data_IF_681049657168
#
_entry.id   IF_681049657168
#
_cell.length_a   1.000
_cell.length_b   1.000
_cell.length_c   1.000
_cell.angle_alpha   90.00
_cell.angle_beta   90.00
_cell.angle_gamma   90.00
#
_symmetry.space_group_name_H-M   'P 1'
#
loop_
_entity.id
_entity.type
_entity.pdbx_description
1 polymer ?
#
# COMPACT_ATOMS: atom_id res chain seq x y z
N UNK A 1 -0.35 -15.61 -11.29
CA UNK A 1 -0.70 -13.91 -11.15
C UNK A 1 -1.47 -14.80 -9.85
N UNK A 2 -1.18 -14.09 -8.27
CA UNK A 2 -1.33 -14.11 -7.15
C UNK A 2 -1.87 -12.73 -6.60
N UNK A 3 -2.43 -12.81 -5.78
CA UNK A 3 -3.45 -11.38 -5.28
C UNK A 3 -1.88 -10.68 -4.02
N UNK A 4 -1.20 -11.62 -3.00
CA UNK A 4 -0.07 -11.19 -2.60
C UNK A 4 1.22 -12.09 -3.35
N UNK A 5 2.31 -11.93 -3.82
CA UNK A 5 3.24 -11.50 -4.34
C UNK A 5 4.77 -11.22 -3.18
N UNK A 6 5.93 -11.81 -3.75
CA UNK A 6 6.85 -10.89 -2.75
C UNK A 6 7.41 -9.77 -3.78
N UNK A 7 7.77 -8.32 -3.78
CA UNK A 7 8.09 -8.76 -1.82
C UNK A 7 7.19 -7.55 -1.10
N UNK A 8 7.06 -7.56 0.33
CA UNK A 8 6.35 -7.19 0.96
C UNK A 8 6.91 -5.54 1.83
N UNK A 9 5.79 -4.98 2.05
CA UNK A 9 6.40 -3.95 3.02
C UNK A 9 6.46 -4.76 4.40
N UNK A 10 7.25 -5.22 4.93
CA UNK A 10 7.59 -5.35 6.10
C UNK A 10 9.08 -5.08 6.67
N UNK A 11 9.12 -4.88 8.53
CA UNK A 11 10.12 -4.67 9.16
C UNK A 11 11.47 -6.47 8.87
N UNK A 12 9.96 -7.44 9.01
CA UNK A 12 10.72 -8.35 8.36
C UNK A 12 11.64 -9.01 6.92
N UNK A 13 11.30 -8.37 6.05
CA UNK A 13 11.37 -8.22 4.47
C UNK A 13 13.04 -7.57 4.81
N UNK A 14 14.39 -8.35 4.03
CA UNK A 14 15.12 -8.53 4.20
C UNK A 14 15.95 -7.77 2.84
N UNK A 15 14.97 -7.62 2.07
CA UNK A 15 15.73 -7.31 0.61
C UNK A 15 15.16 -5.53 0.12
N UNK A 16 15.97 -5.43 -0.92
CA UNK A 16 15.63 -4.50 -1.42
C UNK A 16 14.48 -4.57 -2.49
N UNK A 17 13.22 -3.32 -2.34
CA UNK A 17 12.34 -3.66 -3.85
C UNK A 17 12.76 -2.97 -5.00
N UNK A 18 12.76 -4.23 -5.98
CA UNK A 18 13.38 -3.64 -7.31
C UNK A 18 12.23 -2.60 -8.11
N UNK A 19 12.73 -1.81 -9.41
CA UNK A 19 12.35 -1.25 -10.08
C UNK A 19 11.18 -1.59 -10.82
N UNK A 20 9.75 -1.34 -11.20
CA UNK A 20 8.87 -2.06 -12.18
C UNK A 20 8.21 -2.87 -11.13
N UNK A 21 8.21 -3.50 -9.89
CA UNK A 21 7.64 -3.89 -8.82
C UNK A 21 6.51 -3.21 -8.80
N UNK A 22 5.13 -3.82 -9.01
CA UNK A 22 3.94 -3.27 -8.26
C UNK A 22 3.32 -3.84 -6.95
N UNK A 23 3.27 -2.54 -6.31
CA UNK A 23 3.00 -3.32 -4.53
C UNK A 23 1.67 -2.25 -4.08
N UNK A 24 1.16 -2.66 -2.89
CA UNK A 24 0.16 -2.39 -2.23
C UNK A 24 0.83 -1.03 -1.33
N UNK A 25 0.17 -0.14 -0.47
CA UNK A 25 0.42 1.02 0.49
C UNK A 25 -0.70 0.90 1.00
N UNK A 26 -0.39 0.16 2.26
CA UNK A 26 -1.83 0.25 3.39
C UNK A 26 -1.98 0.04 4.38
N UNK A 27 -1.38 0.99 5.03
CA UNK A 27 -1.14 1.58 6.52
C UNK A 27 -2.81 1.60 7.33
N UNK A 28 -3.20 0.75 8.22
CA UNK A 28 -4.46 0.95 8.97
C UNK A 28 -4.09 1.11 10.01
N UNK A 29 -5.21 1.79 10.64
CA UNK A 29 -5.17 2.00 12.69
C UNK A 29 -6.49 1.31 12.94
N UNK A 30 -6.79 0.48 13.58
CA UNK A 30 -7.80 -0.22 14.51
C UNK A 30 -8.16 -0.17 15.73
N UNK A 31 -9.32 0.71 16.49
CA UNK A 31 -9.68 0.40 17.81
C UNK A 31 -11.13 0.02 18.01
N UNK A 32 -10.49 -1.24 18.89
CA UNK A 32 -11.63 -2.47 19.93
C UNK A 32 -12.67 -1.82 19.95
N UNK A 33 -13.51 -2.23 19.81
CA UNK A 33 -15.25 -1.39 19.44
C UNK A 33 -15.55 -0.12 19.42
N UNK A 34 -15.10 0.45 18.48
CA UNK A 34 -15.00 1.35 17.45
C UNK A 34 -14.87 1.20 15.89
N UNK A 35 -14.52 0.93 15.89
CA UNK A 35 -13.66 0.76 13.88
C UNK A 35 -12.41 1.06 13.94
N UNK A 36 -12.26 0.63 12.56
CA UNK A 36 -10.98 1.23 11.75
C UNK A 36 -10.66 1.85 10.38
N UNK A 37 -9.58 2.34 10.18
CA UNK A 37 -9.70 3.12 8.47
C UNK A 37 -8.24 2.23 8.25
N UNK A 38 -8.59 2.14 7.10
CA UNK A 38 -7.53 1.29 5.87
C UNK A 38 -7.25 2.36 4.70
N UNK A 39 -6.11 2.95 4.55
CA UNK A 39 -6.14 4.13 3.08
C UNK A 39 -5.09 2.98 2.36
N UNK A 40 -5.34 2.54 1.28
CA UNK A 40 -5.04 1.72 0.77
C UNK A 40 -4.48 2.42 -1.26
N UNK A 41 -3.63 2.21 -1.63
CA UNK A 41 -2.75 2.77 -3.17
C UNK A 41 -2.60 1.24 -3.34
N UNK A 42 -2.22 1.19 -4.65
CA UNK A 42 -1.20 0.11 -5.73
C UNK A 42 -0.06 1.23 -6.29
N UNK A 43 0.72 1.09 -6.26
CA UNK A 43 2.34 1.87 -6.42
C UNK A 43 3.11 1.01 -7.58
N UNK A 44 3.59 1.56 -8.49
CA UNK A 44 5.13 0.87 -9.37
C UNK A 44 6.14 1.57 -8.87
N UNK A 45 6.83 0.89 -8.43
CA UNK A 45 8.53 1.26 -7.68
C UNK A 45 9.70 1.61 -8.92
N UNK A 46 10.09 2.88 -9.07
CA UNK A 46 11.25 3.03 -10.20
C UNK A 46 12.20 3.80 -9.63
N UNK A 47 13.00 3.89 -10.50
CA UNK A 47 14.64 4.04 -10.05
C UNK A 47 14.80 5.42 -9.01
N UNK A 48 14.10 6.29 -9.17
CA UNK A 48 13.95 7.79 -8.08
C UNK A 48 12.76 7.24 -7.56
N UNK A 49 11.78 6.70 -6.83
CA UNK A 49 10.78 6.78 -6.30
C UNK A 49 9.42 5.65 -6.46
N UNK A 50 8.32 6.11 -6.42
CA UNK A 50 7.13 5.51 -7.34
C UNK A 50 5.95 6.21 -7.91
N UNK A 51 5.23 5.42 -8.48
CA UNK A 51 3.98 6.43 -8.94
C UNK A 51 2.86 5.42 -8.40
N UNK A 52 1.75 6.15 -8.48
CA UNK A 52 0.60 5.79 -7.68
C UNK A 52 -0.35 5.71 -9.15
N UNK A 53 -0.88 4.35 -8.83
CA UNK A 53 -2.03 4.15 -9.98
C UNK A 53 -3.13 3.84 -9.37
N UNK A 54 -3.55 4.33 -8.66
CA UNK A 54 -5.01 4.31 -7.73
C UNK A 54 -5.55 6.28 -7.85
N UNK A 55 -6.49 6.38 -7.67
CA UNK A 55 -7.39 7.85 -7.64
C UNK A 55 -8.28 8.17 -6.74
N UNK A 56 -8.40 7.18 -6.17
CA UNK A 56 -10.05 7.40 -5.07
C UNK A 56 -9.06 8.68 -3.98
N UNK A 57 -10.05 9.19 -3.66
CA UNK A 57 -9.99 10.19 -2.81
C UNK A 57 -9.07 9.74 -1.14
N UNK A 58 -8.15 9.93 -0.55
CA UNK A 58 -7.39 9.74 0.54
C UNK A 58 -8.43 10.49 1.89
N UNK A 59 -9.29 11.43 1.32
CA UNK A 59 -10.64 11.71 2.09
C UNK A 59 -11.25 11.76 2.45
N UNK A 60 -11.87 11.48 3.88
CA UNK A 60 -12.80 11.17 4.46
C UNK A 60 -14.10 11.80 3.47
N UNK A 61 -15.16 10.64 2.60
CA UNK A 61 -16.43 11.20 2.29
C UNK A 61 -17.36 10.47 2.60
N UNK A 62 -17.88 12.27 3.10
CA UNK A 62 -19.31 11.94 3.71
C UNK A 62 -20.56 11.98 2.81
N UNK A 63 -21.81 11.13 3.43
CA UNK A 63 -22.77 11.18 2.14
C UNK A 63 -24.07 12.03 2.93
#
# INVERSE_FOLDING_TARGET
LAVHESPRFSFSYPGEVPSGAVMTVEPGIYIPGWGGVRIEDMVVVGDDGAAVLTTATKMAVLS
#
